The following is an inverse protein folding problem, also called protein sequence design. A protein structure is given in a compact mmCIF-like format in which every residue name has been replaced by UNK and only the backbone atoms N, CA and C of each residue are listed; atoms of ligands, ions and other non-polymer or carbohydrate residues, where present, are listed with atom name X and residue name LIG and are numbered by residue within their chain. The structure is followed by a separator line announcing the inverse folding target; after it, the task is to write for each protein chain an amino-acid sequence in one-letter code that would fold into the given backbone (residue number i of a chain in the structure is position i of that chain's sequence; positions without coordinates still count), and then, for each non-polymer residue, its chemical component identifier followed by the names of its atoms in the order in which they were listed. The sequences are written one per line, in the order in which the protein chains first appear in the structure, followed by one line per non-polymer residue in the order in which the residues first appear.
data_IF_375192121338
#
_entry.id   IF_375192121338
#
_cell.length_a   1.000
_cell.length_b   1.000
_cell.length_c   1.000
_cell.angle_alpha   90.00
_cell.angle_beta   90.00
_cell.angle_gamma   90.00
#
_symmetry.space_group_name_H-M   'P 1'
#
loop_
_entity.id
_entity.type
_entity.pdbx_description
1 polymer ?
#
# COMPACT_ATOMS: atom_id res chain seq x y z
N UNK A 1 -20.61 11.09 16.22
CA UNK A 1 -20.62 9.77 17.02
C UNK A 1 -19.22 9.24 16.07
N UNK A 2 -18.02 8.53 16.80
CA UNK A 2 -17.03 7.70 16.56
C UNK A 2 -17.07 6.63 15.43
N UNK A 3 -16.79 6.63 14.61
CA UNK A 3 -16.67 5.04 14.06
C UNK A 3 -16.01 4.08 14.91
N UNK A 4 -16.43 2.99 14.95
CA UNK A 4 -16.09 1.61 15.27
C UNK A 4 -15.52 1.06 14.36
N UNK A 5 -13.81 0.61 14.87
CA UNK A 5 -12.93 0.23 13.48
C UNK A 5 -12.18 -1.35 14.71
N UNK A 6 -12.16 -1.78 13.47
CA UNK A 6 -11.69 -3.19 13.78
C UNK A 6 -10.32 -3.17 13.30
N UNK A 7 -9.20 -3.37 13.81
CA UNK A 7 -7.59 -3.96 13.24
C UNK A 7 -7.65 -5.28 12.69
N UNK A 8 -7.47 -5.51 11.37
CA UNK A 8 -6.82 -7.03 10.90
C UNK A 8 -5.44 -7.12 11.20
N UNK A 9 -4.96 -7.84 11.41
CA UNK A 9 -3.42 -7.88 11.78
C UNK A 9 -2.90 -6.71 12.27
N UNK A 10 -1.74 -7.05 13.17
CA UNK A 10 -0.84 -6.16 14.24
C UNK A 10 0.67 -6.37 13.27
N UNK A 11 1.08 -6.36 12.14
CA UNK A 11 2.17 -6.06 11.19
C UNK A 11 2.75 -4.74 11.67
N UNK A 12 3.80 -4.56 10.65
CA UNK A 12 4.20 -2.93 10.77
C UNK A 12 3.31 -1.65 10.40
N UNK A 13 1.43 -2.49 9.14
CA UNK A 13 1.41 -1.68 8.71
C UNK A 13 0.53 -1.55 9.77
N UNK A 14 -0.31 -2.25 10.76
CA UNK A 14 -1.10 -2.73 11.47
C UNK A 14 -0.90 -1.93 12.83
N UNK A 15 0.44 -1.66 13.25
CA UNK A 15 0.58 -1.18 14.13
C UNK A 15 0.49 0.10 13.95
N UNK A 16 1.41 0.68 12.82
CA UNK A 16 0.91 2.42 12.85
C UNK A 16 -0.23 2.63 12.80
N UNK A 17 -0.90 1.30 12.21
CA UNK A 17 -3.19 2.39 12.05
C UNK A 17 -3.52 2.06 13.33
N UNK A 18 -3.15 1.08 14.43
CA UNK A 18 -3.89 1.00 15.57
C UNK A 18 -3.08 2.75 16.27
N UNK A 19 -2.34 3.32 16.27
CA UNK A 19 -1.36 4.59 16.54
C UNK A 19 -2.31 5.59 16.22
N UNK A 20 -2.50 5.16 14.94
CA UNK A 20 -3.54 6.13 13.64
C UNK A 20 -4.68 6.48 14.32
N UNK A 21 -5.80 5.24 14.45
CA UNK A 21 -6.53 5.18 14.80
C UNK A 21 -7.06 5.36 15.82
N UNK A 22 -6.46 5.39 17.29
CA UNK A 22 -6.27 5.75 18.52
C UNK A 22 -5.98 7.33 18.46
N UNK A 23 -5.59 8.00 17.93
CA UNK A 23 -5.48 9.48 17.37
C UNK A 23 -6.38 10.07 16.73
N UNK A 24 -6.68 9.18 16.15
CA UNK A 24 -7.78 10.24 15.51
C UNK A 24 -9.47 10.50 16.01
N UNK A 25 -9.75 11.52 15.81
CA UNK A 25 -11.02 11.72 16.87
C UNK A 25 -12.10 11.96 16.48
N UNK A 26 -12.36 10.82 14.87
CA UNK A 26 -13.68 10.20 14.38
C UNK A 26 -13.77 8.93 14.49
N UNK A 27 -12.42 8.03 15.02
CA UNK A 27 -12.16 6.58 15.23
C UNK A 27 -12.24 6.44 16.63
N UNK A 28 -12.69 4.95 16.61
CA UNK A 28 -12.60 4.08 18.14
C UNK A 28 -12.00 3.08 17.53
N UNK A 29 -11.25 2.12 18.41
CA UNK A 29 -10.32 0.97 17.98
C UNK A 29 -11.60 0.16 19.05
N UNK A 30 -11.96 -0.96 18.45
CA UNK A 30 -13.46 -2.31 19.29
C UNK A 30 -12.71 -3.39 19.14
N UNK A 31 -12.17 -3.90 18.42
CA UNK A 31 -11.51 -5.08 18.05
C UNK A 31 -10.06 -5.06 17.08
N UNK A 32 -9.09 -5.91 17.42
CA UNK A 32 -8.41 -6.54 16.72
C UNK A 32 -8.06 -8.01 16.94
N UNK A 33 -7.86 -8.19 14.89
CA UNK A 33 -7.33 -9.75 15.01
C UNK A 33 -5.93 -10.40 14.59
N UNK A 34 -5.15 -11.23 15.34
CA UNK A 34 -3.95 -11.89 15.17
C UNK A 34 -4.00 -12.94 14.76
N UNK A 35 -2.54 -13.18 14.12
CA UNK A 35 -2.74 -14.65 13.39
C UNK A 35 -1.90 -15.80 14.47
N UNK A 36 -1.48 -14.98 15.12
CA UNK A 36 -0.14 -15.91 16.27
C UNK A 36 -1.10 -15.78 17.27
N UNK A 37 -1.44 -17.02 18.10
CA UNK A 37 -2.02 -17.37 19.49
C UNK A 37 -1.27 -16.81 20.33
N UNK A 38 -0.07 -16.43 20.20
CA UNK A 38 1.00 -15.70 21.39
C UNK A 38 0.45 -14.41 21.23
N UNK A 39 -0.54 -13.45 20.46
CA UNK A 39 -0.69 -12.52 20.59
C UNK A 39 -2.52 -12.54 21.14
N UNK A 40 -2.94 -13.43 20.81
CA UNK A 40 -4.61 -13.34 21.28
C UNK A 40 -4.91 -13.25 22.92
N UNK A 41 -5.91 -12.98 23.50
CA UNK A 41 -5.95 -12.51 24.86
C UNK A 41 -4.90 -11.59 25.26
N UNK A 42 -4.04 -11.17 24.67
CA UNK A 42 -3.48 -9.41 25.21
C UNK A 42 -4.01 -8.48 24.38
N UNK A 43 -4.06 -7.21 25.24
CA UNK A 43 -4.52 -6.10 24.80
C UNK A 43 -3.47 -5.73 23.91
N UNK A 44 -4.33 -4.88 23.06
CA UNK A 44 -3.41 -4.34 21.45
C UNK A 44 -2.74 -3.10 21.49
N UNK A 45 -3.28 -2.29 22.83
CA UNK A 45 -1.85 -1.56 23.25
C UNK A 45 -0.58 -1.98 23.24
N UNK A 46 -0.30 -3.47 24.31
CA UNK A 46 0.91 -3.55 24.45
C UNK A 46 1.65 -4.10 23.26
N UNK A 47 0.50 -4.78 22.32
CA UNK A 47 1.44 -5.61 21.17
C UNK A 47 1.64 -4.60 20.40
N UNK A 48 1.18 -3.24 20.18
CA UNK A 48 1.58 -2.31 19.19
C UNK A 48 2.68 -1.36 20.08
N UNK A 49 3.33 -1.66 20.94
CA UNK A 49 3.97 -0.39 22.14
C UNK A 49 3.42 0.09 22.52
N UNK A 50 1.97 0.98 22.74
CA UNK A 50 1.12 1.86 23.22
C UNK A 50 0.69 1.38 24.70
N UNK A 51 0.07 2.07 25.38
CA UNK A 51 -0.45 1.95 26.48
C UNK A 51 -1.31 0.82 26.49
N UNK A 52 -1.98 0.35 27.72
CA UNK A 52 -3.20 -0.50 27.09
C UNK A 52 -4.24 0.30 27.30
N UNK A 53 -4.85 -0.05 25.61
CA UNK A 53 -5.94 0.56 25.68
C UNK A 53 -7.73 -0.52 26.02
N UNK A 54 -7.33 -1.08 26.56
CA UNK A 54 -8.70 -2.01 27.16
C UNK A 54 -9.20 -3.07 25.85
N UNK A 55 -8.47 -2.88 24.72
CA UNK A 55 -9.24 -3.72 23.81
C UNK A 55 -8.62 -4.78 23.43
N UNK A 56 -9.05 -6.62 23.90
CA UNK A 56 -8.27 -7.81 23.59
C UNK A 56 -8.63 -8.34 22.45
N UNK A 57 -7.06 -8.44 21.74
CA UNK A 57 -6.69 -9.47 20.39
C UNK A 57 -7.13 -10.29 20.48
N UNK A 58 -7.78 -11.10 19.35
CA UNK A 58 -8.28 -12.24 19.19
C UNK A 58 -8.04 -13.09 17.51
N UNK A 59 -7.96 -14.31 17.72
CA UNK A 59 -8.09 -14.88 16.47
C UNK A 59 -9.14 -15.49 15.92
N UNK A 60 -10.17 -15.47 16.60
CA UNK A 60 -11.45 -15.73 16.31
C UNK A 60 -12.22 -14.83 15.59
N UNK A 61 -12.20 -15.32 14.35
CA UNK A 61 -12.89 -14.80 12.96
C UNK A 61 -14.53 -14.18 13.77
N UNK A 62 -15.25 -15.11 13.83
CA UNK A 62 -16.34 -15.05 14.18
C UNK A 62 -16.62 -14.10 15.37
N UNK A 63 -16.10 -14.28 16.57
CA UNK A 63 -16.24 -13.32 17.42
C UNK A 63 -16.13 -11.96 17.42
N UNK A 64 -15.25 -11.57 15.96
CA UNK A 64 -14.80 -10.29 15.66
C UNK A 64 -15.68 -9.91 14.30
N UNK A 65 -16.60 -10.64 13.74
CA UNK A 65 -17.42 -10.56 12.57
C UNK A 65 -18.59 -10.34 13.36
N UNK A 66 -18.81 -10.71 14.82
CA UNK A 66 -20.55 -10.08 15.49
C UNK A 66 -20.13 -9.43 15.67
N UNK A 67 -19.14 -8.46 16.23
CA UNK A 67 -18.67 -6.92 16.79
C UNK A 67 -19.17 -6.11 16.07
N UNK A 68 -20.29 -5.48 17.03
CA UNK A 68 -21.00 -3.95 16.30
C UNK A 68 -19.84 -2.92 15.88
N UNK A 69 -18.89 -3.10 14.38
CA UNK A 69 -18.04 -1.72 14.35
C UNK A 69 -18.42 -2.03 12.94
N UNK A 70 -17.79 -0.03 12.27
CA UNK A 70 -18.24 -0.16 11.18
C UNK A 70 -17.09 0.01 9.81
N UNK A 71 -15.91 -0.67 10.21
CA UNK A 71 -15.19 -0.56 9.74
C UNK A 71 -13.68 -1.72 10.44
N UNK A 72 -13.65 -2.68 8.67
CA UNK A 72 -12.39 -2.98 9.09
C UNK A 72 -11.42 -2.70 8.53
N UNK A 73 -10.01 -2.25 9.19
CA UNK A 73 -8.65 -1.67 8.44
C UNK A 73 -7.84 -3.25 8.27
N UNK A 74 -7.93 -3.73 6.75
CA UNK A 74 -8.13 -5.17 6.68
C UNK A 74 -5.80 -4.76 5.84
N UNK A 75 -5.11 -5.47 6.87
CA UNK A 75 -3.62 -5.20 6.64
C UNK A 75 -2.61 -6.74 7.18
N UNK A 76 -3.30 -7.66 6.78
CA UNK A 76 -2.42 -8.91 7.12
C UNK A 76 -1.33 -8.99 5.69
N UNK A 77 -0.42 -9.79 5.61
CA UNK A 77 0.52 -10.19 4.99
C UNK A 77 0.51 -10.49 3.38
N UNK A 78 -0.88 -10.79 3.39
CA UNK A 78 -1.96 -11.43 1.88
C UNK A 78 -2.97 -11.23 1.74
N UNK A 79 -3.47 -10.35 1.11
CA UNK A 79 -4.56 -10.26 0.91
C UNK A 79 -5.53 -11.46 0.90
N UNK A 80 -6.35 -11.85 1.45
CA UNK A 80 -7.26 -13.30 1.20
C UNK A 80 -8.94 -12.78 0.90
N UNK A 81 -9.17 -13.16 -0.86
CA UNK A 81 -10.70 -12.22 -1.33
C UNK A 81 -11.91 -13.14 -0.32
N UNK A 82 -11.97 -14.57 0.11
CA UNK A 82 -12.92 -14.95 0.69
C UNK A 82 -13.06 -14.29 2.01
N UNK A 83 -12.54 -14.02 2.96
CA UNK A 83 -11.92 -12.93 3.95
C UNK A 83 -12.77 -11.74 3.88
N UNK A 84 -11.91 -11.30 3.01
CA UNK A 84 -12.57 -10.05 2.96
C UNK A 84 -14.35 -10.14 2.56
N UNK A 85 -14.66 -10.83 1.51
CA UNK A 85 -15.89 -11.25 1.67
C UNK A 85 -17.13 -11.22 2.61
N UNK A 86 -16.79 -12.18 3.42
CA UNK A 86 -17.00 -12.19 4.74
C UNK A 86 -17.38 -11.47 5.35
N UNK A 87 -15.91 -10.33 5.88
CA UNK A 87 -15.68 -9.20 6.51
C UNK A 87 -17.34 -8.11 6.34
N UNK A 88 -17.39 -7.94 4.60
CA UNK A 88 -17.95 -7.28 3.91
C UNK A 88 -19.80 -7.45 4.02
N UNK A 89 -19.94 -9.07 3.92
CA UNK A 89 -20.99 -9.75 4.01
C UNK A 89 -21.69 -9.38 5.64
N UNK A 90 -20.40 -8.95 6.36
CA UNK A 90 -20.85 -8.65 7.83
C UNK A 90 -21.14 -7.50 8.33
N UNK A 91 -21.68 -6.85 7.34
CA UNK A 91 -21.83 -5.18 7.23
C UNK A 91 -20.80 -4.16 7.77
N UNK A 92 -19.55 -4.58 7.62
CA UNK A 92 -18.35 -3.52 7.93
C UNK A 92 -17.47 -3.04 6.40
N UNK A 93 -17.50 -2.16 6.22
CA UNK A 93 -16.79 -1.56 5.68
C UNK A 93 -15.56 -1.94 5.53
N UNK A 94 -14.61 -2.19 4.41
CA UNK A 94 -13.16 -2.35 4.22
C UNK A 94 -12.32 -1.14 3.86
N UNK A 95 -10.87 -1.07 4.20
CA UNK A 95 -9.82 0.06 4.01
C UNK A 95 -8.59 -1.50 3.87
N UNK A 96 -8.01 -1.09 2.91
CA UNK A 96 -6.88 -2.26 2.84
C UNK A 96 -5.56 -1.67 1.87
N UNK A 97 -4.50 -1.74 2.08
CA UNK A 97 -3.60 -1.29 1.54
C UNK A 97 -2.89 -2.59 0.24
N UNK A 98 -3.82 -3.80 0.51
CA UNK A 98 -3.14 -5.05 -0.66
C UNK A 98 -4.00 -4.92 -1.55
N UNK A 99 -4.59 -4.53 -2.32
CA UNK A 99 -5.29 -4.45 -3.77
C UNK A 99 -6.64 -3.90 -3.67
N UNK A 100 -7.27 -4.31 -4.43
CA UNK A 100 -8.74 -3.32 -5.31
C UNK A 100 -8.77 -2.10 -5.43
N UNK A 101 -7.52 -1.50 -5.63
CA UNK A 101 -6.93 0.14 -6.12
C UNK A 101 -7.94 0.29 -7.16
N UNK A 102 -7.58 -0.66 -8.15
CA UNK A 102 -9.00 0.17 -9.40
C UNK A 102 -8.75 -1.76 -10.04
N UNK A 103 -9.91 -2.37 -9.47
CA UNK A 103 -9.97 -3.51 -10.08
C UNK A 103 -10.74 -4.17 -11.15
N UNK A 104 -11.44 -2.98 -11.40
CA UNK A 104 -12.63 -3.65 -12.73
C UNK A 104 -11.92 -4.30 -13.64
N UNK A 105 -12.90 -5.02 -14.30
CA UNK A 105 -12.17 -5.89 -15.38
C UNK A 105 -11.67 -7.08 -14.63
N UNK A 106 -10.63 -7.17 -13.48
CA UNK A 106 -9.94 -8.40 -13.00
C UNK A 106 -11.13 -9.73 -12.35
N UNK A 107 -10.74 -10.81 -12.22
CA UNK A 107 -11.06 -11.91 -11.96
C UNK A 107 -11.01 -12.16 -10.18
N UNK A 108 -12.81 -11.78 -10.20
CA UNK A 108 -13.28 -12.14 -8.38
C UNK A 108 -13.56 -10.62 -8.32
N UNK A 109 -13.89 -9.72 -9.02
CA UNK A 109 -14.21 -8.66 -8.64
C UNK A 109 -15.70 -8.29 -8.37
N UNK A 110 -16.63 -9.43 -9.23
CA UNK A 110 -18.11 -9.34 -9.41
C UNK A 110 -18.30 -9.82 -7.57
N UNK A 111 -17.73 -10.53 -7.06
CA UNK A 111 -18.33 -11.26 -5.98
C UNK A 111 -17.75 -10.73 -4.69
N UNK A 112 -16.51 -9.35 -4.79
CA UNK A 112 -16.83 -8.95 -4.10
C UNK A 112 -17.52 -7.18 -3.77
N UNK A 113 -17.78 -6.63 -5.37
CA UNK A 113 -18.69 -5.91 -5.49
C UNK A 113 -20.17 -6.16 -5.03
N UNK A 114 -20.75 -7.85 -4.76
CA UNK A 114 -21.61 -8.19 -4.67
C UNK A 114 -22.28 -8.11 -2.97
N UNK A 115 -20.90 -8.41 -2.61
CA UNK A 115 -21.18 -8.68 -1.00
C UNK A 115 -20.73 -7.04 -0.52
N UNK A 116 -20.33 -6.04 -1.20
CA UNK A 116 -20.21 -4.75 -0.63
C UNK A 116 -22.05 -4.40 -0.71
N UNK A 117 -22.39 -4.92 -1.34
CA UNK A 117 -23.78 -5.03 -2.47
C UNK A 117 -25.08 -5.45 -1.12
N UNK A 118 -24.45 -6.77 -0.50
CA UNK A 118 -25.39 -7.82 0.55
C UNK A 118 -25.44 -6.87 1.63
N UNK A 119 -24.04 -6.66 2.30
CA UNK A 119 -23.54 -5.74 3.75
C UNK A 119 -23.96 -4.23 3.41
N UNK A 120 -24.59 -3.55 2.49
CA UNK A 120 -24.71 -2.69 2.44
C UNK A 120 -23.43 -1.39 2.76
N UNK A 121 -22.27 -2.11 1.94
CA UNK A 121 -21.02 -1.23 2.66
C UNK A 121 -20.30 -1.43 1.64
N UNK A 122 -18.52 -0.52 1.85
CA UNK A 122 -17.89 -0.26 0.75
C UNK A 122 -16.53 -0.64 1.21
N UNK A 123 -16.37 -0.72 -0.07
CA UNK A 123 -14.50 -1.64 0.17
C UNK A 123 -13.45 -0.23 -0.55
N UNK A 124 -12.53 -0.07 -0.15
CA UNK A 124 -11.25 1.19 -0.65
C UNK A 124 -10.07 0.12 -0.32
N UNK A 125 -9.18 -0.02 -1.88
CA UNK A 125 -7.66 -0.38 -1.58
C UNK A 125 -7.08 0.91 -1.78
N UNK A 126 -6.21 1.67 -1.07
CA UNK A 126 -5.41 2.71 -0.97
C UNK A 126 -3.88 2.16 0.31
N UNK A 127 -3.15 3.16 -0.38
CA UNK A 127 -2.08 2.89 0.18
C UNK A 127 -0.68 4.16 -0.37
N UNK A 128 0.16 4.43 -0.01
CA UNK A 128 1.65 5.05 -0.33
C UNK A 128 1.71 4.93 -1.71
N UNK A 129 2.18 3.41 -1.94
CA UNK A 129 2.65 3.04 -3.43
C UNK A 129 2.46 1.39 -3.47
N UNK A 130 1.42 0.77 -4.04
CA UNK A 130 0.82 1.72 -4.62
C UNK A 130 -0.34 2.31 -4.25
N UNK A 131 -0.91 3.52 -4.18
CA UNK A 131 -2.06 4.57 -3.41
C UNK A 131 -2.03 5.95 -3.98
N UNK A 132 -1.07 7.03 -2.82
CA UNK A 132 -0.82 8.23 -2.86
C UNK A 132 -0.41 8.67 -4.19
N UNK A 133 0.90 8.01 -3.84
CA UNK A 133 1.98 8.19 -5.35
C UNK A 133 1.53 7.89 -6.72
N UNK A 134 0.68 6.90 -6.70
CA UNK A 134 0.54 5.98 -8.03
C UNK A 134 -0.54 6.74 -8.71
N UNK A 135 -1.55 6.74 -7.70
CA UNK A 135 -2.90 7.59 -8.42
C UNK A 135 -3.03 9.26 -8.43
N UNK A 136 -3.68 8.94 -6.19
CA UNK A 136 -3.79 10.10 -6.10
C UNK A 136 -3.17 11.20 -6.58
N UNK A 137 -1.69 11.57 -5.96
CA UNK A 137 -1.48 12.83 -6.73
C UNK A 137 -1.12 12.98 -8.01
N UNK A 138 -0.70 12.29 -8.89
CA UNK A 138 -0.65 12.21 -10.27
C UNK A 138 -2.36 12.78 -11.02
N UNK A 139 -3.11 12.17 -10.27
CA UNK A 139 -4.43 12.85 -10.81
C UNK A 139 -4.87 14.20 -10.21
N UNK A 140 -4.44 14.47 -9.18
CA UNK A 140 -4.94 16.35 -8.49
C UNK A 140 -3.93 16.84 -9.05
N UNK A 141 -2.71 16.54 -9.77
CA UNK A 141 -1.65 17.37 -10.00
C UNK A 141 -1.59 17.35 -11.95
N UNK A 142 -2.45 16.34 -12.17
CA UNK A 142 -2.82 16.78 -13.61
C UNK A 142 -4.24 17.51 -14.37
N UNK A 143 -4.71 18.02 -12.84
CA UNK A 143 -5.54 19.18 -13.26
C UNK A 143 -5.03 20.57 -13.42
N UNK A 144 -3.61 20.41 -13.40
CA UNK A 144 -2.88 21.60 -13.62
C UNK A 144 -2.63 21.67 -15.29
N UNK A 145 -2.90 21.03 -15.84
CA UNK A 145 -1.83 20.33 -17.19
C UNK A 145 -3.32 20.52 -18.08
N UNK A 146 -2.78 20.73 -19.26
CA UNK A 146 -3.76 20.38 -20.78
C UNK A 146 -3.09 19.94 -21.76
N UNK A 147 -3.56 18.74 -22.40
CA UNK A 147 -2.77 18.05 -23.32
C UNK A 147 -1.35 17.13 -22.60
N UNK A 148 -1.89 16.15 -21.29
CA UNK A 148 -1.39 15.13 -20.89
C UNK A 148 -0.86 14.19 -21.85
N UNK A 149 0.60 14.00 -22.05
CA UNK A 149 1.11 13.08 -23.04
C UNK A 149 1.44 11.64 -22.21
N UNK A 150 1.80 12.16 -21.20
CA UNK A 150 2.50 10.99 -20.49
C UNK A 150 2.38 11.30 -18.47
N UNK A 151 2.21 10.41 -17.52
CA UNK A 151 2.47 10.05 -15.95
C UNK A 151 3.58 9.06 -15.77
N UNK A 152 4.14 9.68 -15.01
CA UNK A 152 5.23 8.65 -14.25
C UNK A 152 5.08 8.99 -12.64
N UNK A 153 4.82 7.95 -12.03
CA UNK A 153 5.42 7.59 -10.36
C UNK A 153 6.53 6.98 -10.14
N UNK A 154 7.13 6.94 -9.43
CA UNK A 154 8.38 6.55 -9.15
C UNK A 154 8.89 6.17 -7.65
N UNK A 155 9.35 5.36 -7.22
CA UNK A 155 9.94 4.91 -6.16
C UNK A 155 11.83 5.02 -6.29
N UNK A 156 11.92 5.48 -4.83
CA UNK A 156 13.84 5.33 -4.64
C UNK A 156 14.34 4.63 -3.49
N UNK A 157 14.04 3.42 -2.84
CA UNK A 157 14.32 3.30 -1.75
C UNK A 157 15.53 2.09 -1.64
N UNK A 158 15.85 2.60 -0.76
CA UNK A 158 17.32 1.83 -0.06
C UNK A 158 16.35 0.67 0.77
N UNK A 159 16.26 -0.46 0.87
CA UNK A 159 15.55 -1.55 1.41
C UNK A 159 16.28 -2.04 2.36
N UNK A 160 17.50 -1.67 2.69
CA UNK A 160 18.13 -2.50 4.03
C UNK A 160 17.58 -1.75 5.23
N UNK A 161 16.46 -0.65 5.59
CA UNK A 161 15.29 -0.15 6.33
C UNK A 161 14.27 -1.57 6.95
N UNK A 162 13.91 -2.30 5.51
CA UNK A 162 12.73 -3.15 6.07
C UNK A 162 13.32 -4.36 7.05
N UNK A 163 12.72 -4.36 7.99
CA UNK A 163 12.72 -5.75 8.75
C UNK A 163 11.88 -7.13 8.44
N UNK A 164 10.79 -6.73 7.38
CA UNK A 164 10.19 -7.67 7.29
C UNK A 164 10.91 -9.29 6.34
N UNK A 165 11.53 -10.19 7.03
CA UNK A 165 12.53 -10.94 5.97
C UNK A 165 11.63 -11.78 5.09
N UNK A 166 10.54 -11.89 5.68
CA UNK A 166 10.03 -13.15 4.64
C UNK A 166 9.31 -11.78 3.02
N UNK A 167 8.81 -10.38 3.49
CA UNK A 167 8.74 -10.06 2.11
C UNK A 167 10.31 -9.34 1.27
N UNK A 168 10.94 -9.04 2.65
CA UNK A 168 12.36 -9.17 1.89
C UNK A 168 13.07 -9.69 1.06
N UNK A 169 12.92 -11.04 1.62
CA UNK A 169 13.67 -12.37 0.98
C UNK A 169 12.36 -13.08 0.02
N UNK A 170 11.35 -13.44 0.15
CA UNK A 170 10.52 -13.96 -0.48
C UNK A 170 9.28 -13.13 -1.49
N UNK A 171 9.17 -12.05 -0.88
CA UNK A 171 8.25 -10.97 -1.95
C UNK A 171 8.98 -10.22 -2.98
N UNK A 172 9.92 -9.38 -2.20
CA UNK A 172 10.93 -8.92 -3.39
C UNK A 172 12.54 -9.35 -3.77
N UNK A 173 12.65 -10.40 -3.02
CA UNK A 173 13.37 -11.52 -3.85
C UNK A 173 14.70 -11.23 -3.43
N UNK A 174 15.12 -10.53 -2.75
CA UNK A 174 16.60 -9.92 -2.86
C UNK A 174 17.46 -11.36 -1.77
N UNK A 175 18.55 -11.54 -1.89
CA UNK A 175 19.34 -12.33 -2.11
C UNK A 175 18.92 -13.58 -2.71
N UNK A 176 18.18 -13.74 -3.44
CA UNK A 176 18.32 -14.58 -4.66
C UNK A 176 18.63 -14.75 -5.59
N UNK A 177 19.15 -16.33 -6.49
CA UNK A 177 19.81 -16.01 -7.33
C UNK A 177 19.33 -15.48 -8.54
N UNK A 178 19.75 -15.05 -9.62
CA UNK A 178 19.15 -14.07 -10.57
C UNK A 178 17.97 -14.66 -11.38
N UNK A 179 18.36 -15.95 -12.15
CA UNK A 179 17.58 -16.77 -12.33
C UNK A 179 16.27 -17.02 -11.93
N UNK A 180 16.57 -17.40 -10.59
CA UNK A 180 15.66 -17.76 -9.69
C UNK A 180 14.69 -16.34 -9.29
N UNK A 181 15.08 -15.13 -9.06
CA UNK A 181 13.93 -14.06 -9.03
C UNK A 181 13.52 -14.12 -10.24
N UNK A 182 14.00 -13.86 -11.53
CA UNK A 182 13.14 -13.89 -13.02
C UNK A 182 12.07 -14.47 -13.02
N UNK A 183 12.23 -16.24 -12.56
CA UNK A 183 11.42 -17.07 -12.32
C UNK A 183 10.22 -16.93 -11.50
N UNK A 184 10.17 -15.97 -10.63
CA UNK A 184 9.41 -16.09 -9.58
C UNK A 184 8.18 -15.83 -9.52
N UNK A 185 7.01 -15.97 -9.09
CA UNK A 185 5.50 -15.82 -9.52
C UNK A 185 5.39 -14.34 -8.84
N UNK A 186 6.16 -14.06 -7.62
CA UNK A 186 5.96 -12.86 -7.02
C UNK A 186 6.04 -11.84 -8.13
N UNK A 187 6.96 -12.05 -9.14
CA UNK A 187 6.56 -10.59 -9.86
C UNK A 187 5.81 -10.27 -10.39
N UNK A 188 4.70 -11.49 -10.79
CA UNK A 188 2.87 -10.97 -11.13
C UNK A 188 2.28 -10.37 -10.03
N UNK A 189 2.58 -10.93 -8.63
CA UNK A 189 1.85 -10.43 -7.59
C UNK A 189 2.13 -8.80 -7.42
N UNK A 190 3.64 -8.33 -7.38
CA UNK A 190 4.04 -6.89 -7.07
C UNK A 190 3.27 -5.75 -8.17
N UNK A 191 3.39 -6.57 -9.48
CA UNK A 191 2.64 -6.48 -11.00
C UNK A 191 1.33 -5.84 -10.34
N UNK A 192 0.19 -6.59 -10.01
CA UNK A 192 -0.85 -7.13 -10.33
C UNK A 192 -1.81 -5.36 -9.37
N UNK A 193 -0.87 -5.02 -8.20
CA UNK A 193 -1.21 -3.49 -7.75
C UNK A 193 -1.12 -2.53 -8.37
N UNK A 194 0.50 -2.25 -8.89
CA UNK A 194 0.98 -1.52 -10.20
C UNK A 194 0.00 -0.96 -11.11
N UNK A 195 -0.42 -2.04 -11.88
CA UNK A 195 -1.73 -2.26 -13.15
C UNK A 195 -2.89 -1.81 -13.03
N UNK A 196 -3.27 -2.06 -11.42
CA UNK A 196 -4.72 -1.45 -11.10
C UNK A 196 -4.37 -0.10 -11.39
N UNK A 197 -3.39 0.72 -10.44
CA UNK A 197 -3.21 1.98 -10.57
C UNK A 197 -3.12 2.90 -11.91
N UNK A 198 -2.28 2.21 -12.58
CA UNK A 198 -2.15 2.70 -13.73
C UNK A 198 -3.07 2.27 -14.47
N UNK A 199 -4.12 1.72 -14.79
CA UNK A 199 -5.79 1.44 -15.44
C UNK A 199 -6.82 2.47 -14.85
N UNK A 200 -6.52 2.90 -13.38
CA UNK A 200 -7.36 4.04 -12.80
C UNK A 200 -6.62 5.56 -13.50
N UNK A 201 -5.57 5.66 -13.42
CA UNK A 201 -4.94 6.62 -14.23
C UNK A 201 -5.45 7.10 -15.61
N UNK A 202 -4.98 6.04 -16.42
CA UNK A 202 -5.57 5.90 -17.49
C UNK A 202 -6.74 6.30 -17.79
N UNK A 203 -7.63 5.64 -17.17
CA UNK A 203 -9.28 6.10 -17.06
C UNK A 203 -9.80 7.18 -16.51
N UNK A 204 -9.13 8.02 -15.76
CA UNK A 204 -9.79 8.88 -15.32
C UNK A 204 -9.04 10.10 -16.48
N UNK A 205 -8.30 9.74 -17.00
CA UNK A 205 -7.43 10.96 -17.81
C UNK A 205 -7.59 10.50 -19.45
N UNK A 206 -8.51 9.46 -19.62
CA UNK A 206 -9.39 9.09 -20.89
C UNK A 206 -8.31 8.42 -22.05
N UNK A 207 -7.24 7.76 -21.21
CA UNK A 207 -5.91 7.03 -22.28
C UNK A 207 -7.15 5.59 -22.84
N UNK A 208 -7.31 5.53 -23.77
CA UNK A 208 -7.59 4.04 -24.34
C UNK A 208 -6.16 3.43 -24.22
N UNK A 209 -5.81 2.59 -22.99
CA UNK A 209 -4.67 1.26 -23.65
C UNK A 209 -5.07 0.45 -23.98
N UNK A 210 -3.99 0.00 -24.41
CA UNK A 210 -3.63 -1.46 -25.48
C UNK A 210 -3.88 -2.32 -24.79
N UNK A 211 -4.36 -3.71 -25.01
CA UNK A 211 -4.99 -5.11 -24.08
C UNK A 211 -3.45 -4.91 -22.87
N UNK A 212 -2.79 -5.27 -23.42
CA UNK A 212 -1.23 -5.55 -22.75
C UNK A 212 -0.42 -4.25 -22.00
N UNK A 213 -0.41 -4.71 -20.66
CA UNK A 213 0.75 -3.77 -20.07
C UNK A 213 2.10 -3.84 -20.38
N UNK A 214 3.41 -2.91 -20.79
CA UNK A 214 4.78 -3.67 -20.68
C UNK A 214 5.00 -3.81 -19.13
N UNK A 215 5.91 -4.92 -19.13
CA UNK A 215 6.59 -5.30 -17.91
C UNK A 215 7.93 -4.94 -18.33
N UNK A 216 9.28 -4.63 -17.09
CA UNK A 216 10.65 -4.54 -17.60
C UNK A 216 11.39 -4.74 -15.81
N UNK A 217 12.03 -6.06 -16.04
CA UNK A 217 12.28 -6.60 -14.66
C UNK A 217 14.10 -6.25 -14.88
N UNK A 218 14.82 -5.47 -14.32
CA UNK A 218 15.95 -5.46 -14.34
C UNK A 218 16.61 -5.16 -12.94
N UNK A 219 17.72 -5.99 -12.75
CA UNK A 219 18.70 -6.14 -11.55
C UNK A 219 20.19 -5.97 -11.69
N UNK A 220 20.41 -5.96 -10.20
CA UNK A 220 21.76 -6.00 -10.28
C UNK A 220 22.05 -6.74 -8.72
N UNK A 221 23.58 -7.29 -8.98
CA UNK A 221 23.91 -8.50 -7.97
C UNK A 221 24.52 -7.78 -6.92
N UNK A 222 24.96 -8.28 -5.84
CA UNK A 222 26.01 -7.71 -4.73
C UNK A 222 27.47 -8.44 -5.18
N UNK A 223 28.47 -7.61 -5.62
CA UNK A 223 30.02 -7.78 -5.24
C UNK A 223 30.71 -8.23 -4.62
N UNK A 224 30.29 -7.83 -3.46
CA UNK A 224 30.46 -7.90 -1.72
C UNK A 224 29.40 -8.63 -1.09
N UNK A 225 29.58 -9.04 0.39
CA UNK A 225 28.72 -9.46 1.52
C UNK A 225 27.99 -8.14 2.21
N UNK A 226 26.62 -8.16 1.83
CA UNK A 226 26.17 -7.10 2.50
C UNK A 226 24.98 -7.38 3.67
N UNK A 227 25.43 -6.43 4.95
CA UNK A 227 24.80 -6.96 6.21
C UNK A 227 23.52 -6.42 6.26
N UNK A 228 22.91 -6.81 6.34
CA UNK A 228 20.91 -6.18 6.55
C UNK A 228 20.50 -6.90 7.81
N UNK A 229 19.06 -6.11 8.19
CA UNK A 229 18.79 -6.48 9.50
C UNK A 229 17.61 -7.89 9.32
N UNK A 230 17.52 -8.13 7.98
CA UNK A 230 17.12 -9.43 7.57
C UNK A 230 18.11 -10.75 7.48
N UNK A 231 19.23 -10.35 7.76
CA UNK A 231 20.32 -11.23 7.43
C UNK A 231 21.36 -11.10 6.09
N UNK A 232 22.22 -11.76 5.52
CA UNK A 232 23.09 -11.25 4.76
C UNK A 232 22.91 -11.23 3.16
N UNK A 233 23.26 -10.17 2.14
CA UNK A 233 22.95 -10.82 0.77
C UNK A 233 24.32 -11.48 0.31
N UNK A 234 24.28 -12.13 -0.18
CA UNK A 234 25.68 -12.42 -0.16
C UNK A 234 26.26 -12.43 -1.94
N UNK A 235 27.53 -12.64 -2.50
CA UNK A 235 27.85 -12.39 -3.82
C UNK A 235 27.44 -13.23 -5.01
N UNK A 236 26.90 -12.60 -5.97
CA UNK A 236 26.14 -12.83 -6.82
C UNK A 236 24.88 -12.99 -7.05
N UNK A 237 24.30 -12.97 -5.94
CA UNK A 237 22.85 -12.49 -5.57
C UNK A 237 22.25 -11.25 -5.82
N UNK A 238 21.26 -11.46 -5.92
CA UNK A 238 20.04 -10.42 -6.12
C UNK A 238 20.01 -9.07 -4.96
N UNK A 239 20.61 -7.84 -5.22
CA UNK A 239 20.98 -6.82 -4.08
C UNK A 239 20.84 -5.77 -4.88
N UNK A 240 20.23 -5.33 -6.15
CA UNK A 240 19.21 -4.16 -6.57
C UNK A 240 18.27 -4.58 -7.57
N UNK A 241 16.85 -4.17 -7.50
CA UNK A 241 16.04 -4.38 -8.65
C UNK A 241 15.25 -2.81 -9.24
N UNK A 242 14.59 -2.89 -10.71
CA UNK A 242 14.10 -1.93 -11.16
C UNK A 242 12.90 -3.18 -11.86
N UNK A 243 12.22 -2.56 -11.04
CA UNK A 243 10.08 -3.21 -11.76
C UNK A 243 9.70 -1.62 -12.47
N UNK A 244 9.66 -2.00 -13.71
CA UNK A 244 8.46 -0.88 -14.75
C UNK A 244 7.75 -1.14 -15.34
N UNK A 245 6.24 -1.20 -14.71
CA UNK A 245 4.82 -1.48 -15.58
C UNK A 245 4.36 0.04 -16.28
N UNK A 246 3.54 -0.17 -17.88
CA UNK A 246 3.99 0.65 -18.45
C UNK A 246 2.22 0.02 -19.10
N UNK A 247 1.15 1.36 -19.03
CA UNK A 247 0.07 1.08 -19.78
C UNK A 247 0.24 1.95 -21.08
N UNK A 248 0.13 1.43 -22.27
CA UNK A 248 0.25 2.03 -23.55
C UNK A 248 -0.44 2.23 -24.11
N UNK A 249 -0.49 2.95 -25.22
CA UNK A 249 -1.41 3.05 -26.60
C UNK A 249 -0.61 3.35 -27.85
N UNK A 250 -1.27 2.17 -28.48
CA UNK A 250 -0.51 2.06 -29.74
C UNK A 250 1.26 1.81 -29.78
N UNK A 251 1.33 1.41 -28.55
CA UNK A 251 2.85 0.73 -28.13
C UNK A 251 3.37 1.51 -27.69
N UNK A 252 3.18 3.18 -27.41
CA UNK A 252 3.82 4.11 -26.69
C UNK A 252 3.36 4.14 -25.04
N UNK A 253 4.11 4.52 -24.17
CA UNK A 253 3.89 4.61 -22.90
C UNK A 253 3.15 5.82 -22.34
N UNK A 254 2.02 5.66 -21.77
CA UNK A 254 1.26 7.14 -21.07
C UNK A 254 0.92 6.87 -19.55
N UNK A 255 1.23 5.60 -19.08
CA UNK A 255 1.19 5.87 -17.68
C UNK A 255 2.24 4.73 -16.91
N UNK A 256 3.43 4.82 -16.66
CA UNK A 256 4.66 4.73 -16.20
C UNK A 256 4.36 4.42 -14.55
N UNK A 257 4.73 3.19 -13.57
CA UNK A 257 4.96 3.18 -12.38
C UNK A 257 6.23 2.51 -12.19
N UNK A 258 7.03 3.25 -11.27
CA UNK A 258 8.14 2.61 -11.50
C UNK A 258 8.82 2.20 -9.75
N UNK A 259 9.72 1.08 -9.80
CA UNK A 259 10.12 1.59 -8.10
C UNK A 259 11.39 0.62 -8.69
N UNK A 260 12.11 1.39 -7.63
CA UNK A 260 13.78 1.46 -7.73
C UNK A 260 14.46 0.84 -6.28
N UNK A 261 14.65 -0.64 -5.87
CA UNK A 261 14.81 -0.96 -4.51
C UNK A 261 15.78 -1.50 -4.62
N UNK A 262 17.07 -0.85 -3.39
CA UNK A 262 18.38 -1.54 -3.23
C UNK A 262 18.73 -2.00 -2.12
N UNK A 263 19.43 -2.75 -2.29
CA UNK A 263 20.24 -2.86 -0.54
C UNK A 263 22.00 -2.23 -0.41
N UNK A 264 21.90 -0.92 -0.39
CA UNK A 264 22.43 0.06 -0.75
C UNK A 264 22.97 -0.03 -2.21
N UNK A 265 23.99 1.34 -2.04
CA UNK A 265 24.53 1.71 -3.61
C UNK A 265 25.99 1.21 -3.69
N UNK A 266 26.69 0.62 -2.45
CA UNK A 266 27.93 0.05 -2.52
C UNK A 266 27.41 -1.76 -3.15
N UNK A 267 28.68 -1.96 -4.06
CA UNK A 267 28.82 -3.61 -4.25
C UNK A 267 27.81 -3.94 -4.97
N UNK A 268 27.30 -3.23 -5.90
CA UNK A 268 26.18 -3.51 -7.01
C UNK A 268 27.17 -3.93 -8.40
N UNK A 269 26.65 -4.79 -8.80
CA UNK A 269 27.37 -4.86 -10.81
C UNK A 269 25.50 -5.56 -11.30
N UNK A 270 25.71 -4.38 -12.29
CA UNK A 270 25.74 -3.21 -12.55
C UNK A 270 25.85 -2.36 -11.42
N UNK A 271 26.80 -1.26 -11.41
CA UNK A 271 26.71 -0.27 -10.69
C UNK A 271 24.97 0.97 -10.74
N UNK A 272 24.32 0.77 -9.36
CA UNK A 272 22.87 1.52 -9.71
C UNK A 272 23.37 2.89 -8.16
N UNK A 273 23.00 4.25 -8.68
CA UNK A 273 22.65 5.06 -8.02
C UNK A 273 21.09 5.55 -8.19
N UNK A 274 20.71 5.77 -6.33
CA UNK A 274 19.31 6.78 -6.06
C UNK A 274 19.20 8.15 -6.20
N UNK A 275 20.93 8.39 -5.95
CA UNK A 275 20.81 10.01 -5.50
C UNK A 275 19.94 10.40 -4.80
N UNK A 276 19.72 9.58 -3.46
CA UNK A 276 18.78 10.03 -2.36
C UNK A 276 17.78 8.95 -2.30
N UNK A 277 17.23 8.47 -1.24
CA UNK A 277 15.74 8.28 -1.18
C UNK A 277 14.80 9.12 -0.93
N UNK A 278 13.34 8.77 -2.45
CA UNK A 278 12.46 9.52 -2.46
C UNK A 278 11.25 9.05 -3.33
N UNK A 279 9.97 9.65 -3.48
CA UNK A 279 9.40 9.44 -4.84
C UNK A 279 8.98 10.56 -4.93
N UNK A 280 8.73 10.39 -6.89
CA UNK A 280 8.74 11.03 -7.76
C UNK A 280 6.92 11.04 -8.57
N UNK A 281 6.54 12.37 -9.11
CA UNK A 281 5.35 12.36 -9.93
C UNK A 281 5.81 13.53 -11.25
N UNK A 282 5.95 12.83 -12.24
CA UNK A 282 6.24 13.82 -13.55
C UNK A 282 5.01 13.47 -14.47
N UNK A 283 4.69 14.96 -15.26
CA UNK A 283 3.18 14.39 -15.77
C UNK A 283 4.13 15.38 -16.98
N UNK A 284 3.90 15.02 -18.29
CA UNK A 284 4.56 15.48 -19.04
C UNK A 284 3.45 16.10 -19.86
N UNK A 285 2.93 17.06 -20.01
CA UNK A 285 1.53 17.37 -20.32
C UNK A 285 1.97 19.48 -20.63
N UNK A 286 1.18 20.01 -20.59
CA UNK A 286 1.23 21.50 -20.68
C UNK A 286 0.54 22.19 -19.36
N UNK A 287 1.48 22.87 -19.04
CA UNK A 287 2.66 22.91 -18.32
C UNK A 287 2.78 21.82 -17.91
N UNK A 288 4.32 21.13 -17.97
CA UNK A 288 4.47 19.90 -17.94
C UNK A 288 4.92 20.24 -16.12
N UNK A 289 4.48 18.94 -15.23
CA UNK A 289 4.68 19.18 -14.03
C UNK A 289 5.52 17.87 -13.13
N UNK A 290 6.63 18.00 -12.44
CA UNK A 290 7.50 17.37 -12.04
C UNK A 290 6.84 17.77 -10.33
N UNK A 291 6.75 16.81 -9.31
CA UNK A 291 7.27 16.45 -7.85
C UNK A 291 7.81 15.69 -7.66
N UNK A 292 8.58 15.79 -6.20
CA UNK A 292 9.20 15.09 -5.42
C UNK A 292 8.98 15.24 -4.15
N UNK A 293 8.72 13.91 -3.42
CA UNK A 293 8.49 14.05 -2.27
C UNK A 293 9.58 13.61 -0.98
N UNK A 294 9.86 14.10 -0.22
CA UNK A 294 10.90 13.67 0.87
C UNK A 294 10.58 13.54 2.02
N UNK A 295 11.03 12.70 2.90
CA UNK A 295 10.43 12.83 4.25
C UNK A 295 9.35 11.15 4.33
N UNK A 296 9.09 10.28 3.21
CA UNK A 296 8.69 9.16 3.30
C UNK A 296 9.44 7.74 3.10
N UNK A 297 11.01 8.05 3.55
CA UNK A 297 12.15 7.19 4.19
C UNK A 297 12.56 7.29 5.09
N UNK A 298 13.13 6.41 5.58
CA UNK A 298 13.77 6.91 7.01
C UNK A 298 15.17 7.64 6.86
N UNK A 299 15.41 8.88 7.42
CA UNK A 299 16.83 9.45 7.39
C UNK A 299 18.21 8.68 7.34
N UNK A 300 17.66 7.73 8.54
CA UNK A 300 19.18 6.97 8.77
C UNK A 300 18.47 5.72 8.41
N UNK A 301 18.44 4.49 7.65
CA UNK A 301 17.79 3.53 7.58
C UNK A 301 18.88 2.08 8.60
N UNK A 302 19.83 2.51 9.16
CA UNK A 302 20.35 1.74 10.07
C UNK A 302 19.30 1.94 11.71
N UNK A 303 19.25 3.40 12.16
CA UNK A 303 18.89 3.69 13.07
C UNK A 303 17.50 3.72 13.33
N UNK A 304 16.31 4.30 12.21
CA UNK A 304 15.30 4.50 12.38
C UNK A 304 13.92 3.10 11.71
N UNK A 305 14.86 2.03 12.04
CA UNK A 305 14.21 0.77 11.62
C UNK A 305 12.81 0.29 12.40
N UNK A 306 12.74 1.32 13.17
CA UNK A 306 11.62 0.80 14.34
C UNK A 306 10.33 2.06 13.48
N UNK A 307 10.49 2.95 12.84
CA UNK A 307 9.72 4.13 12.40
C UNK A 307 9.76 4.21 10.83
N UNK A 308 9.80 3.26 10.23
CA UNK A 308 9.65 3.64 8.43
C UNK A 308 8.68 4.22 8.18
N UNK A 309 8.60 5.95 7.71
CA UNK A 309 7.83 6.86 7.12
C UNK A 309 6.72 6.53 5.89
N UNK A 310 7.39 5.62 5.17
CA UNK A 310 6.74 4.75 4.32
C UNK A 310 5.67 4.05 4.61
N UNK A 311 5.76 3.16 5.81
CA UNK A 311 4.99 2.63 6.11
C UNK A 311 3.89 3.38 7.45
N UNK A 312 4.23 4.13 8.15
CA UNK A 312 3.11 5.41 8.58
C UNK A 312 2.45 6.02 7.59
N UNK A 313 3.01 6.49 6.93
CA UNK A 313 2.29 7.11 5.90
C UNK A 313 1.30 5.80 4.70
N UNK A 314 1.36 4.63 4.66
CA UNK A 314 0.64 3.83 4.41
C UNK A 314 -0.68 3.70 5.10
N UNK A 315 -0.36 3.47 6.58
CA UNK A 315 -1.15 3.02 7.48
C UNK A 315 -2.17 4.28 7.94
N UNK A 316 -1.45 5.68 7.74
CA UNK A 316 -2.43 6.86 7.67
C UNK A 316 -2.92 7.03 6.56
N UNK A 317 -2.90 6.94 5.56
CA UNK A 317 -3.52 6.85 4.13
C UNK A 317 -4.88 6.43 4.41
N UNK A 318 -4.34 4.54 4.83
CA UNK A 318 -5.77 4.12 5.18
C UNK A 318 -6.75 4.34 6.09
N UNK A 319 -5.83 4.97 7.25
CA UNK A 319 -6.43 5.53 8.63
C UNK A 319 -7.74 6.56 8.15
N UNK A 320 -6.71 7.54 7.55
CA UNK A 320 -7.58 8.81 7.10
C UNK A 320 -8.77 8.33 6.18
N UNK A 321 -8.82 7.56 5.79
CA UNK A 321 -9.94 6.91 4.52
C UNK A 321 -11.15 6.64 5.32
N UNK A 322 -11.00 6.20 6.25
CA UNK A 322 -12.00 5.75 7.02
C UNK A 322 -13.58 6.14 7.59
N UNK A 323 -13.47 7.36 7.87
CA UNK A 323 -14.65 8.02 7.91
C UNK A 323 -15.70 8.93 6.26
N UNK A 324 -14.64 8.44 5.27
CA UNK A 324 -14.96 9.09 3.72
C UNK A 324 -15.60 7.50 3.49
N UNK A 325 -14.75 6.00 3.85
CA UNK A 325 -15.64 5.06 3.09
C UNK A 325 -17.10 4.64 3.96
N UNK A 326 -16.82 5.09 5.11
CA UNK A 326 -18.09 4.40 5.91
C UNK A 326 -19.13 5.44 5.45
N UNK A 327 -18.80 6.43 4.52
CA UNK A 327 -20.08 7.44 4.37
C UNK A 327 -20.28 6.95 2.84
N UNK A 328 -19.40 6.17 2.09
CA UNK A 328 -19.44 6.01 0.66
C UNK A 328 -21.10 5.40 0.38
N UNK A 329 -21.40 5.08 -0.46
CA UNK A 329 -22.64 4.65 -1.57
C UNK A 329 -21.75 2.66 -1.48
N UNK A 330 -23.07 2.10 -1.40
CA UNK A 330 -21.99 0.54 -0.96
C UNK A 330 -21.36 0.11 -2.62
N UNK A 331 -20.67 -0.60 -2.18
CA UNK A 331 -19.76 -1.31 -3.59
C UNK A 331 -18.23 -0.96 -3.27
N UNK A 332 -17.66 -1.38 -4.22
CA UNK A 332 -15.64 -0.84 -4.30
C UNK A 332 -15.73 0.50 -4.59
N UNK A 333 -15.00 0.97 -3.97
CA UNK A 333 -14.78 2.39 -4.04
C UNK A 333 -13.37 2.93 -4.37
N UNK A 334 -12.99 4.08 -5.18
CA UNK A 334 -11.49 4.28 -5.51
C UNK A 334 -11.22 5.66 -5.50
N UNK A 335 -10.00 6.09 -5.59
CA UNK A 335 -9.71 7.59 -5.88
C UNK A 335 -10.80 8.59 -6.26
N UNK A 336 -11.65 7.79 -7.49
CA UNK A 336 -12.84 8.56 -8.38
C UNK A 336 -13.95 9.36 -7.78
N UNK A 337 -14.37 7.90 -6.77
CA UNK A 337 -15.81 8.22 -6.34
C UNK A 337 -15.64 8.70 -4.95
N UNK A 338 -14.26 9.33 -4.22
CA UNK A 338 -14.58 9.64 -2.83
C UNK A 338 -13.73 11.10 -3.16
N UNK A 339 -14.56 11.90 -2.12
CA UNK A 339 -14.24 13.19 -2.37
C UNK A 339 -12.38 13.46 -1.63
N UNK A 340 -12.00 14.57 -2.06
CA UNK A 340 -10.33 14.54 -1.08
C UNK A 340 -10.47 14.11 0.86
N UNK A 341 -9.60 13.23 0.20
CA UNK A 341 -9.51 12.35 2.00
C UNK A 341 -8.37 13.20 2.77
N UNK A 342 -8.73 14.19 3.69
CA UNK A 342 -7.69 15.04 4.33
C UNK A 342 -7.17 14.35 5.97
N UNK A 343 -6.07 14.73 6.46
CA UNK A 343 -5.69 14.24 7.23
C UNK A 343 -6.15 15.11 8.74
N UNK A 344 -5.86 15.04 9.32
CA UNK A 344 -6.58 15.69 10.85
C UNK A 344 -5.64 16.32 11.60
N UNK A 345 -5.54 17.94 12.08
CA UNK A 345 -4.95 18.97 12.50
C UNK A 345 -4.60 18.20 13.93
N UNK A 346 -3.62 18.51 14.95
CA UNK A 346 -3.48 18.22 16.24
C UNK A 346 -4.36 19.06 16.91
N UNK A 347 -5.35 18.91 18.01
CA UNK A 347 -6.18 19.28 18.72
C UNK A 347 -7.18 19.30 17.85
N UNK A 348 -7.35 19.02 16.64
CA UNK A 348 -8.90 18.90 15.57
C UNK A 348 -10.33 18.17 15.91
N UNK A 349 -11.43 19.01 15.96
CA UNK A 349 -12.34 18.41 16.63
C UNK A 349 -13.28 17.18 15.37
N UNK A 350 -14.26 16.55 15.52
CA UNK A 350 -14.66 16.03 14.84
C UNK A 350 -15.34 16.55 13.61
N UNK A 351 -15.00 16.71 12.46
CA UNK A 351 -15.69 17.60 11.49
C UNK A 351 -17.24 17.22 11.20
N UNK A 352 -18.24 18.12 11.62
CA UNK A 352 -19.73 18.00 11.16
C UNK A 352 -19.56 17.55 10.02
N UNK A 353 -20.88 16.64 9.41
CA UNK A 353 -21.18 16.59 7.88
C UNK A 353 -21.72 17.84 7.09
#
# INVERSE_FOLDING_TARGET
MAYRVIQWATGNVGRAAVEGIVAHPELELTGAWVHGAAKAGRDVGEICGLPPLGVTATNDTEALLALDADCVLYSPLLARPEEVIRILESGKNVVTPLGWFFPFGTKGVAEVEAACRRGGVSLLGTGIHPGGITERFPLMLSALCRKVRHVRAEEFSDIRSYQAEFVVREVMLFGKAPDAARQSPMLGLLGHGFCQSIDMVAHALGFALDPEKRALHEMAIATARIETPVGPIEPGTVAAQRFTWQGLVRGEPVVTARVNWLMGEEHLDPPWRLDGERFEVAIDAEPPVHVTFHGLHPENPERDLDRNPGILATAMHCVNAIPYVCRAAPGIRTYLDLPLIAGRGIGSRPVSP
#
